data_IF_452147183068
#
_entry.id   IF_452147183068
#
_cell.length_a   1.000
_cell.length_b   1.000
_cell.length_c   1.000
_cell.angle_alpha   90.00
_cell.angle_beta   90.00
_cell.angle_gamma   90.00
#
_symmetry.space_group_name_H-M   'P 1'
#
loop_
_entity.id
_entity.type
_entity.pdbx_description
1 polymer ?
#
# COMPACT_ATOMS: atom_id res chain seq x y z
N UNK A 1 12.00 -16.27 -34.70
CA UNK A 1 10.64 -16.57 -34.29
C UNK A 1 10.00 -17.90 -33.76
N UNK A 2 10.15 -18.29 -35.25
CA UNK A 2 9.40 -20.07 -34.80
C UNK A 2 10.64 -20.68 -33.73
N UNK A 3 11.29 -20.63 -33.68
CA UNK A 3 12.37 -21.92 -33.33
C UNK A 3 11.79 -21.23 -31.08
N UNK A 4 11.89 -19.78 -31.02
CA UNK A 4 11.46 -19.19 -29.61
C UNK A 4 9.87 -19.73 -29.30
N UNK A 5 9.25 -19.72 -30.33
CA UNK A 5 7.46 -20.10 -30.60
C UNK A 5 7.19 -21.25 -29.87
N UNK A 6 7.99 -21.86 -30.47
CA UNK A 6 7.74 -23.62 -30.36
C UNK A 6 8.50 -24.00 -28.69
N UNK A 7 9.27 -23.50 -28.49
CA UNK A 7 9.73 -23.81 -26.89
C UNK A 7 8.92 -23.18 -26.18
N UNK A 8 8.04 -22.02 -26.39
CA UNK A 8 7.40 -21.48 -25.41
C UNK A 8 5.99 -22.18 -25.74
N UNK A 9 5.53 -22.50 -26.54
CA UNK A 9 4.28 -23.70 -26.77
C UNK A 9 4.74 -25.19 -25.76
N UNK A 10 6.04 -25.57 -25.64
CA UNK A 10 5.77 -26.54 -25.45
C UNK A 10 6.32 -27.31 -24.65
N UNK A 11 6.64 -25.35 -23.56
CA UNK A 11 6.55 -25.61 -22.44
C UNK A 11 5.39 -25.13 -21.36
N UNK A 12 4.55 -24.33 -22.76
CA UNK A 12 2.57 -23.69 -21.48
C UNK A 12 1.95 -25.43 -22.16
N UNK A 13 2.33 -26.65 -22.82
CA UNK A 13 2.23 -27.61 -22.70
C UNK A 13 2.50 -28.45 -21.71
N UNK A 14 3.86 -28.44 -21.24
CA UNK A 14 4.48 -29.60 -19.69
C UNK A 14 3.93 -28.90 -19.10
N UNK A 15 3.66 -27.32 -18.35
CA UNK A 15 3.09 -26.97 -17.26
C UNK A 15 1.63 -26.70 -17.25
N UNK A 16 0.78 -27.53 -18.08
CA UNK A 16 -0.57 -27.84 -18.09
C UNK A 16 -0.94 -26.61 -18.51
N UNK A 17 -0.73 -25.65 -18.76
CA UNK A 17 -1.55 -24.30 -19.31
C UNK A 17 -2.17 -24.42 -20.92
N UNK A 18 -1.59 -25.01 -21.43
CA UNK A 18 -1.74 -25.43 -22.77
C UNK A 18 -1.92 -26.68 -22.86
N UNK A 19 -2.87 -27.60 -23.41
CA UNK A 19 -3.38 -28.51 -23.93
C UNK A 19 -3.10 -28.86 -25.27
N UNK A 20 -1.99 -29.85 -25.88
CA UNK A 20 -2.74 -29.85 -27.37
C UNK A 20 -3.58 -30.88 -27.83
N UNK A 21 -4.23 -30.57 -28.81
CA UNK A 21 -5.52 -31.23 -29.33
C UNK A 21 -4.81 -32.31 -30.25
N UNK A 22 -5.78 -33.27 -30.36
CA UNK A 22 -5.02 -34.27 -31.70
C UNK A 22 -5.59 -34.33 -33.00
N UNK A 23 -6.52 -32.76 -32.81
CA UNK A 23 -7.01 -32.62 -33.94
C UNK A 23 -7.86 -31.13 -34.19
N UNK A 24 -7.49 -30.67 -35.18
CA UNK A 24 -7.51 -29.07 -35.34
C UNK A 24 -9.03 -29.03 -35.02
N UNK A 25 -9.10 -28.32 -34.02
CA UNK A 25 -10.73 -27.28 -33.78
C UNK A 25 -10.97 -26.60 -34.57
N UNK A 26 -12.58 -26.22 -34.71
CA UNK A 26 -13.63 -25.63 -35.52
C UNK A 26 -13.10 -24.37 -36.00
N UNK A 27 -12.46 -23.67 -35.19
CA UNK A 27 -11.23 -22.34 -35.50
C UNK A 27 -9.85 -22.32 -36.42
N UNK A 28 -9.30 -24.09 -36.18
CA UNK A 28 -8.19 -23.81 -36.68
C UNK A 28 -7.06 -23.87 -35.98
N UNK A 29 -7.24 -24.35 -34.48
CA UNK A 29 -5.98 -24.27 -33.28
C UNK A 29 -5.73 -25.83 -33.08
N UNK A 30 -4.44 -26.01 -32.63
CA UNK A 30 -3.79 -26.96 -32.12
C UNK A 30 -3.58 -26.94 -30.53
N UNK A 31 -3.68 -25.68 -30.24
CA UNK A 31 -3.92 -25.69 -28.65
C UNK A 31 -4.61 -24.85 -28.12
N UNK A 32 -5.07 -25.16 -26.59
CA UNK A 32 -6.38 -24.86 -26.22
C UNK A 32 -5.65 -24.30 -25.07
N UNK A 33 -6.04 -23.34 -24.20
CA UNK A 33 -5.72 -23.41 -22.56
C UNK A 33 -6.84 -23.83 -21.88
N UNK A 34 -6.10 -24.67 -21.11
CA UNK A 34 -6.58 -25.75 -20.13
C UNK A 34 -6.94 -25.03 -18.86
N UNK A 35 -6.49 -24.52 -18.36
CA UNK A 35 -7.39 -23.87 -16.89
C UNK A 35 -7.86 -22.39 -17.78
N UNK A 36 -9.02 -22.41 -17.00
CA UNK A 36 -9.83 -20.84 -16.88
C UNK A 36 -9.24 -20.21 -16.39
N UNK A 37 -8.13 -19.23 -16.90
CA UNK A 37 -7.36 -17.93 -16.56
C UNK A 37 -8.78 -16.91 -16.42
N UNK A 38 -8.51 -16.52 -14.81
CA UNK A 38 -9.73 -15.23 -14.83
C UNK A 38 -9.47 -14.32 -16.12
N UNK A 39 -10.66 -14.09 -16.92
CA UNK A 39 -10.58 -12.76 -17.58
C UNK A 39 -9.51 -11.92 -17.96
N UNK A 40 -9.15 -11.59 -16.20
CA UNK A 40 -8.38 -10.20 -16.15
C UNK A 40 -7.30 -10.67 -15.90
N UNK A 41 -7.09 -11.72 -16.25
CA UNK A 41 -5.39 -12.55 -15.81
C UNK A 41 -4.13 -11.37 -16.76
N UNK A 42 -3.79 -10.98 -16.56
CA UNK A 42 -2.47 -10.39 -16.85
C UNK A 42 -1.88 -10.71 -18.08
N UNK A 43 -1.73 -11.53 -18.58
CA UNK A 43 -0.50 -12.34 -19.45
C UNK A 43 0.95 -11.84 -20.01
N UNK A 44 0.44 -10.56 -19.62
CA UNK A 44 1.57 -9.70 -20.02
C UNK A 44 2.70 -9.50 -19.26
N UNK A 45 2.94 -10.10 -18.36
CA UNK A 45 3.21 -10.28 -17.21
C UNK A 45 4.71 -11.24 -17.41
N UNK A 46 5.36 -11.97 -17.76
CA UNK A 46 6.22 -13.39 -18.06
C UNK A 46 6.39 -14.09 -16.95
N UNK A 47 6.46 -13.45 -15.41
CA UNK A 47 6.46 -13.85 -14.12
C UNK A 47 5.08 -14.22 -13.21
N UNK A 48 4.11 -13.58 -14.20
CA UNK A 48 2.65 -14.18 -13.48
C UNK A 48 2.98 -15.31 -12.68
N UNK A 49 3.14 -16.46 -13.64
CA UNK A 49 3.14 -17.88 -13.04
C UNK A 49 3.97 -18.03 -12.30
N UNK A 50 4.82 -17.85 -12.30
CA UNK A 50 6.30 -17.79 -10.76
C UNK A 50 5.45 -16.83 -9.66
N UNK A 51 4.81 -15.56 -9.72
CA UNK A 51 4.29 -15.46 -8.90
C UNK A 51 3.19 -16.17 -8.30
N UNK A 52 2.63 -16.77 -9.12
CA UNK A 52 1.55 -17.68 -8.11
C UNK A 52 1.75 -18.92 -7.67
N UNK A 53 2.93 -19.63 -8.26
CA UNK A 53 3.87 -20.37 -7.38
C UNK A 53 4.29 -19.94 -6.47
N UNK A 54 4.79 -18.87 -5.93
CA UNK A 54 5.76 -17.98 -4.95
C UNK A 54 4.90 -18.02 -3.88
N UNK A 55 3.12 -17.54 -4.36
CA UNK A 55 2.39 -17.35 -3.09
C UNK A 55 1.83 -18.92 -2.28
N UNK A 56 1.97 -19.98 -3.16
CA UNK A 56 1.80 -20.80 -2.76
C UNK A 56 2.84 -21.62 -1.02
N UNK A 57 3.89 -20.81 -1.33
CA UNK A 57 5.04 -21.15 -0.20
C UNK A 57 4.85 -20.75 0.67
N UNK A 58 4.03 -19.47 0.74
CA UNK A 58 4.03 -18.42 1.65
C UNK A 58 2.91 -18.58 3.12
N UNK A 59 3.50 -18.89 4.45
CA UNK A 59 2.63 -18.90 5.50
C UNK A 59 1.38 -18.12 5.72
N UNK A 60 0.54 -18.67 5.61
CA UNK A 60 -1.25 -18.45 5.76
C UNK A 60 -1.02 -18.14 7.33
N UNK A 61 -0.94 -18.75 8.24
CA UNK A 61 -0.68 -18.15 10.01
C UNK A 61 0.16 -17.18 9.95
N UNK A 62 0.99 -16.52 9.14
CA UNK A 62 2.20 -15.22 9.27
C UNK A 62 1.22 -14.18 10.22
N UNK A 63 1.74 -13.82 10.66
CA UNK A 63 1.53 -12.16 11.03
C UNK A 63 1.56 -11.51 9.72
N UNK A 64 2.22 -11.47 9.08
CA UNK A 64 2.91 -10.77 7.80
C UNK A 64 2.45 -11.50 6.92
N UNK A 65 1.40 -12.12 6.85
CA UNK A 65 0.95 -13.12 5.08
C UNK A 65 0.59 -12.09 4.44
N UNK A 66 -0.54 -11.11 4.93
CA UNK A 66 -0.44 -9.56 3.79
C UNK A 66 0.32 -9.27 3.03
N UNK A 67 1.43 -8.57 3.93
CA UNK A 67 2.21 -8.21 3.68
C UNK A 67 3.39 -8.61 2.47
N UNK A 68 3.69 -10.04 2.99
CA UNK A 68 4.47 -10.98 2.61
C UNK A 68 3.96 -11.12 1.08
N UNK A 69 2.89 -11.17 0.61
CA UNK A 69 1.94 -11.12 -0.58
C UNK A 69 2.05 -10.33 -1.62
N UNK A 70 1.99 -8.89 -0.96
CA UNK A 70 2.50 -7.84 -1.42
C UNK A 70 3.67 -7.67 -2.16
N UNK A 71 4.80 -8.26 -1.04
CA UNK A 71 6.37 -8.50 -1.92
C UNK A 71 6.16 -9.23 -2.76
N UNK A 72 5.44 -10.50 -2.73
CA UNK A 72 5.84 -11.85 -4.02
C UNK A 72 5.43 -10.95 -5.27
N UNK A 73 3.95 -10.25 -5.41
CA UNK A 73 3.83 -9.43 -6.05
C UNK A 73 4.23 -8.10 -6.70
N UNK A 74 5.17 -7.32 -5.81
CA UNK A 74 5.69 -6.29 -6.04
C UNK A 74 6.85 -6.63 -6.75
N UNK A 75 7.63 -8.10 -6.14
CA UNK A 75 9.05 -8.34 -6.78
C UNK A 75 8.94 -8.68 -8.24
N UNK A 76 7.46 -9.18 -9.55
CA UNK A 76 7.05 -9.58 -10.59
C UNK A 76 6.90 -8.17 -11.27
N UNK A 77 6.44 -7.04 -10.72
CA UNK A 77 6.26 -6.24 -11.53
C UNK A 77 7.72 -5.34 -11.85
N UNK A 78 7.28 -4.39 -13.18
CA UNK A 78 8.19 -3.70 -13.65
C UNK A 78 9.21 -2.94 -12.39
N UNK A 79 10.57 -2.80 -12.54
CA UNK A 79 10.85 -2.12 -11.80
C UNK A 79 11.11 -0.56 -11.85
N UNK A 80 10.42 0.16 -11.29
CA UNK A 80 10.53 1.71 -11.04
C UNK A 80 12.17 2.37 -10.75
N UNK A 81 12.49 2.18 -11.50
CA UNK A 81 14.80 2.09 -11.02
C UNK A 81 14.60 3.46 -10.57
N UNK A 82 13.80 5.05 -10.61
CA UNK A 82 14.25 5.65 -10.26
C UNK A 82 13.86 6.14 -8.90
N UNK A 83 12.71 5.25 -8.25
CA UNK A 83 12.40 5.10 -6.87
C UNK A 83 13.08 4.65 -6.58
N UNK A 84 13.22 3.49 -6.99
CA UNK A 84 14.00 2.31 -6.24
C UNK A 84 15.51 3.08 -5.57
N UNK A 85 16.01 3.37 -6.49
CA UNK A 85 17.31 4.54 -6.40
C UNK A 85 17.22 5.50 -5.32
N UNK A 86 16.31 6.15 -5.47
CA UNK A 86 15.75 7.20 -4.18
C UNK A 86 15.55 6.51 -2.56
N UNK A 87 14.93 5.47 -2.68
CA UNK A 87 14.76 4.05 -1.25
C UNK A 87 16.19 4.03 -1.31
N UNK A 88 17.28 3.81 -1.75
CA UNK A 88 18.35 3.20 -2.00
C UNK A 88 19.13 4.84 -1.04
N UNK A 89 18.94 5.67 -1.80
CA UNK A 89 19.83 6.87 -1.39
C UNK A 89 19.59 7.30 0.21
N UNK A 90 18.26 6.96 0.47
CA UNK A 90 17.64 7.16 1.97
C UNK A 90 18.68 6.29 3.06
N UNK A 91 18.02 5.08 2.89
CA UNK A 91 18.34 4.04 3.35
C UNK A 91 20.25 4.22 3.74
N UNK A 92 20.90 4.60 2.60
CA UNK A 92 22.09 4.78 2.90
C UNK A 92 22.16 5.91 3.12
N UNK A 93 21.78 7.15 3.42
CA UNK A 93 21.62 8.14 4.18
C UNK A 93 21.37 8.17 5.63
N UNK A 94 20.71 7.43 5.84
CA UNK A 94 20.57 6.19 7.02
C UNK A 94 21.53 5.58 8.08
N UNK A 95 21.51 4.99 7.21
CA UNK A 95 22.77 3.72 7.72
C UNK A 95 24.03 4.68 8.34
N UNK A 96 24.46 5.86 7.34
CA UNK A 96 25.66 6.79 7.82
C UNK A 96 25.84 7.36 8.95
N UNK A 97 24.37 7.67 9.40
CA UNK A 97 23.92 8.59 10.76
C UNK A 97 24.29 7.95 12.02
N UNK A 98 23.15 6.23 11.95
CA UNK A 98 23.64 5.57 12.62
C UNK A 98 25.21 4.62 12.63
N UNK A 99 25.81 4.23 11.43
CA UNK A 99 27.17 3.98 11.84
C UNK A 99 28.45 5.00 12.15
N UNK A 100 27.70 6.40 12.31
CA UNK A 100 27.96 7.40 12.78
C UNK A 100 28.14 7.37 14.30
N UNK A 101 26.92 7.43 14.83
CA UNK A 101 26.69 7.42 16.28
C UNK A 101 27.79 5.90 16.89
N UNK A 102 27.68 5.22 16.08
CA UNK A 102 28.02 3.89 16.94
C UNK A 102 29.41 3.97 16.59
N UNK A 103 30.23 5.37 15.72
CA UNK A 103 31.76 5.12 15.80
C UNK A 103 32.82 4.84 14.90
N UNK A 104 31.74 4.23 13.85
CA UNK A 104 32.23 3.18 12.97
C UNK A 104 33.14 4.43 11.91
N UNK A 105 34.43 3.36 11.75
CA UNK A 105 35.74 4.60 11.10
C UNK A 105 34.84 4.70 9.23
N UNK A 106 35.59 5.73 8.54
CA UNK A 106 35.46 6.23 7.77
C UNK A 106 35.35 4.92 6.34
N UNK A 107 36.81 4.38 6.43
CA UNK A 107 36.77 3.82 5.37
C UNK A 107 35.84 2.40 5.78
N UNK A 108 35.77 1.89 6.31
CA UNK A 108 34.85 0.77 6.97
C UNK A 108 33.22 0.96 6.75
N UNK A 109 32.85 2.26 7.05
CA UNK A 109 31.92 2.60 6.75
C UNK A 109 31.33 2.74 4.96
N UNK A 110 32.39 3.02 3.92
CA UNK A 110 31.71 3.28 2.54
C UNK A 110 32.09 2.14 2.17
N UNK A 111 32.85 0.99 2.60
CA UNK A 111 32.59 -0.74 2.65
C UNK A 111 31.11 -1.17 2.71
N UNK A 112 30.54 -0.28 4.20
CA UNK A 112 29.33 -1.05 4.54
C UNK A 112 28.07 -0.25 3.45
N UNK A 113 28.47 0.87 2.91
CA UNK A 113 27.87 1.25 2.09
C UNK A 113 27.12 0.95 1.06
N UNK A 114 28.10 0.03 0.71
CA UNK A 114 27.84 -0.62 -1.06
C UNK A 114 27.12 -1.60 -1.12
N UNK A 115 27.32 -2.17 0.17
CA UNK A 115 26.27 -3.45 0.28
C UNK A 115 24.48 -2.93 0.68
N UNK A 116 24.47 -1.72 1.10
CA UNK A 116 23.33 -1.03 1.49
C UNK A 116 22.31 -0.82 0.20
N UNK A 117 21.35 -1.68 -0.41
CA UNK A 117 20.40 -1.10 -1.25
C UNK A 117 19.01 -1.03 -0.88
N UNK A 118 18.23 -1.05 -1.90
CA UNK A 118 16.48 -0.54 -1.63
C UNK A 118 15.83 -1.90 -0.81
N UNK A 119 14.78 -1.66 0.40
CA UNK A 119 14.21 -2.30 0.45
C UNK A 119 13.96 -3.60 0.03
N UNK A 120 14.52 -4.60 0.45
CA UNK A 120 14.04 -5.94 -0.50
C UNK A 120 13.16 -7.15 0.79
N UNK A 121 12.18 -6.75 0.87
CA UNK A 121 11.35 -7.94 1.71
C UNK A 121 11.42 -9.52 1.21
N UNK A 122 11.12 -10.12 1.35
CA UNK A 122 11.62 -11.73 1.39
C UNK A 122 12.76 -12.00 -0.43
N UNK A 123 13.60 -11.12 -0.40
CA UNK A 123 14.57 -11.18 -0.97
C UNK A 123 15.12 -12.76 -1.47
N UNK A 124 15.78 -13.17 -0.02
CA UNK A 124 16.41 -14.73 0.13
C UNK A 124 15.49 -15.43 -0.46
N UNK A 125 14.05 -15.61 0.38
CA UNK A 125 13.08 -16.72 -0.39
C UNK A 125 12.75 -16.59 -1.61
N UNK A 126 12.55 -15.35 -2.15
CA UNK A 126 12.49 -14.78 -3.53
C UNK A 126 13.15 -15.54 -4.26
N UNK A 127 14.76 -15.39 -4.28
CA UNK A 127 15.77 -15.57 -5.10
C UNK A 127 15.65 -17.01 -5.25
N UNK A 128 15.45 -17.98 -3.91
CA UNK A 128 15.69 -19.31 -4.20
C UNK A 128 14.93 -20.05 -5.16
N UNK A 129 13.28 -19.78 -4.87
CA UNK A 129 12.24 -20.23 -5.16
C UNK A 129 12.02 -19.80 -6.71
N UNK A 130 12.39 -18.29 -7.24
CA UNK A 130 13.06 -18.22 -8.14
C UNK A 130 13.99 -19.31 -9.37
N UNK A 131 15.20 -19.39 -8.74
CA UNK A 131 16.00 -20.30 -9.22
C UNK A 131 15.74 -21.70 -8.94
N UNK A 132 14.98 -21.96 -8.34
CA UNK A 132 14.17 -23.47 -8.49
C UNK A 132 12.72 -23.26 -9.88
N UNK A 133 12.32 -22.52 -9.74
CA UNK A 133 11.77 -22.59 -10.68
C UNK A 133 12.07 -22.10 -11.74
N UNK A 134 13.01 -21.63 -12.26
CA UNK A 134 13.87 -21.70 -13.62
C UNK A 134 14.24 -23.01 -14.26
N UNK A 135 14.64 -23.78 -13.34
CA UNK A 135 14.91 -25.30 -13.60
C UNK A 135 14.27 -26.13 -14.61
N UNK A 136 12.66 -25.40 -13.84
CA UNK A 136 11.96 -26.21 -14.81
C UNK A 136 11.28 -25.14 -16.58
N UNK A 137 11.77 -23.72 -15.99
CA UNK A 137 11.28 -22.75 -17.08
C UNK A 137 12.62 -21.84 -17.76
N UNK A 138 13.25 -22.70 -18.18
CA UNK A 138 14.80 -21.99 -19.05
C UNK A 138 14.70 -20.97 -19.68
N UNK A 139 13.43 -20.28 -19.98
CA UNK A 139 13.34 -19.35 -20.68
C UNK A 139 12.84 -18.19 -20.02
N UNK A 140 13.26 -18.31 -18.40
CA UNK A 140 13.04 -17.09 -17.89
C UNK A 140 14.76 -16.02 -17.52
N UNK A 141 14.39 -14.96 -18.02
CA UNK A 141 15.81 -14.50 -17.91
C UNK A 141 16.68 -14.91 -15.98
N UNK A 142 17.81 -14.38 -16.20
CA UNK A 142 18.45 -14.82 -14.79
C UNK A 142 17.82 -13.47 -13.99
N UNK A 143 18.13 -11.99 -14.05
CA UNK A 143 17.64 -11.52 -13.85
C UNK A 143 16.29 -10.74 -13.77
N UNK A 144 15.51 -11.79 -13.73
CA UNK A 144 14.00 -11.40 -14.25
C UNK A 144 13.00 -10.90 -13.23
N UNK A 145 13.38 -11.20 -11.87
CA UNK A 145 13.37 -11.09 -10.57
C UNK A 145 13.71 -9.64 -9.94
N UNK A 146 12.92 -9.37 -9.12
CA UNK A 146 13.66 -7.61 -8.55
C UNK A 146 12.71 -6.99 -7.13
N UNK A 147 13.12 -8.17 -6.48
CA UNK A 147 12.04 -7.66 -4.93
C UNK A 147 12.31 -6.35 -4.60
N UNK A 148 11.51 -5.69 -4.47
CA UNK A 148 10.86 -4.06 -3.75
C UNK A 148 10.37 -4.15 -3.02
N UNK A 149 10.04 -3.13 -2.45
CA UNK A 149 9.07 -2.38 -1.21
C UNK A 149 8.74 -1.39 -1.60
N UNK A 150 7.54 -0.53 -2.19
CA UNK A 150 6.99 0.20 -2.56
C UNK A 150 5.76 0.51 -1.57
N UNK A 151 4.88 -0.40 -2.57
CA UNK A 151 3.30 -0.43 -2.08
C UNK A 151 3.21 -0.80 -0.57
N UNK A 152 4.37 -2.27 0.17
CA UNK A 152 4.31 -2.47 1.13
C UNK A 152 4.98 -1.67 2.36
N UNK A 153 5.99 -0.97 2.03
CA UNK A 153 6.40 0.32 2.85
C UNK A 153 5.30 1.43 2.81
N UNK A 154 4.73 1.89 1.77
CA UNK A 154 3.72 3.05 2.04
C UNK A 154 2.73 2.44 3.16
N UNK A 155 2.41 0.98 3.09
CA UNK A 155 1.04 0.02 3.61
C UNK A 155 1.94 0.33 5.22
N UNK A 156 2.79 0.06 5.37
CA UNK A 156 3.69 -0.59 6.80
C UNK A 156 4.02 1.14 7.78
N UNK A 157 4.31 2.12 6.69
CA UNK A 157 4.32 3.40 7.10
C UNK A 157 3.30 3.75 7.05
N UNK A 158 2.24 3.73 6.72
CA UNK A 158 0.75 4.77 6.54
C UNK A 158 1.09 5.97 6.00
N UNK A 159 1.75 5.95 4.87
CA UNK A 159 2.20 6.95 3.97
C UNK A 159 0.89 6.93 2.80
N UNK A 160 0.32 8.18 2.28
CA UNK A 160 -0.20 8.46 1.18
C UNK A 160 0.66 8.21 -0.15
N UNK A 161 0.14 8.80 -0.99
CA UNK A 161 0.88 9.49 -2.14
C UNK A 161 1.83 10.67 -1.46
N UNK A 162 1.32 11.56 -1.56
CA UNK A 162 1.93 13.13 -1.30
C UNK A 162 3.42 12.70 -0.10
N UNK A 163 3.12 12.13 0.96
CA UNK A 163 3.98 11.70 2.06
C UNK A 163 4.93 10.74 1.37
N UNK A 164 4.98 9.78 0.59
CA UNK A 164 6.04 8.79 -0.28
C UNK A 164 6.68 9.74 -0.86
N UNK A 165 5.93 10.86 -2.19
CA UNK A 165 6.61 11.16 -2.42
C UNK A 165 7.68 12.82 -2.21
N UNK A 166 7.22 13.01 -0.89
CA UNK A 166 7.86 13.92 -0.18
C UNK A 166 8.82 13.26 0.74
N UNK A 167 8.97 11.98 1.09
CA UNK A 167 9.94 11.43 1.55
C UNK A 167 10.88 11.17 0.88
N UNK A 168 11.14 10.89 -0.41
CA UNK A 168 12.04 10.29 -1.46
C UNK A 168 12.35 11.41 -2.41
N UNK A 169 11.83 12.78 -1.81
CA UNK A 169 12.30 13.87 -3.10
C UNK A 169 11.79 13.48 -4.56
N UNK A 170 10.31 12.59 -4.68
CA UNK A 170 10.03 12.48 -6.12
C UNK A 170 9.14 13.27 -6.85
N UNK A 171 9.31 15.02 -6.62
CA UNK A 171 8.42 15.34 -7.09
C UNK A 171 8.59 15.83 -8.81
N UNK A 172 9.80 15.07 -9.54
CA UNK A 172 9.78 15.11 -11.11
C UNK A 172 9.66 13.69 -11.49
N UNK A 173 8.86 12.64 -10.34
CA UNK A 173 8.87 10.93 -10.72
C UNK A 173 7.62 10.55 -10.31
N UNK A 174 6.74 11.70 -10.22
CA UNK A 174 5.40 11.21 -9.38
C UNK A 174 4.44 10.37 -10.38
N UNK A 175 4.20 10.84 -11.76
CA UNK A 175 4.01 10.15 -12.80
C UNK A 175 4.12 8.56 -12.71
N UNK A 176 5.89 8.07 -12.62
CA UNK A 176 6.17 7.14 -13.09
C UNK A 176 5.33 6.44 -11.70
N UNK A 177 5.75 6.80 -10.38
CA UNK A 177 4.57 6.64 -8.98
C UNK A 177 3.56 5.81 -8.93
N UNK A 178 2.66 7.26 -9.50
CA UNK A 178 1.53 6.41 -10.15
C UNK A 178 1.22 5.55 -11.26
N UNK A 179 2.04 5.64 -12.15
CA UNK A 179 1.88 4.38 -13.19
C UNK A 179 2.41 2.97 -12.26
N UNK A 180 3.22 2.74 -11.56
CA UNK A 180 4.01 2.03 -10.81
C UNK A 180 2.68 1.30 -9.60
N UNK A 181 1.92 2.46 -9.05
CA UNK A 181 1.09 2.38 -7.71
C UNK A 181 -0.32 1.51 -8.65
N UNK A 182 -0.64 1.97 -9.61
CA UNK A 182 -2.06 1.82 -10.88
C UNK A 182 -1.37 0.34 -11.38
N UNK A 183 0.15 -0.09 -11.60
CA UNK A 183 -0.08 -1.45 -11.62
C UNK A 183 0.14 -2.32 -11.01
N UNK A 184 0.15 -2.20 -9.56
CA UNK A 184 0.21 -2.71 -8.57
C UNK A 184 -1.03 -3.18 -8.08
N UNK A 185 -2.00 -1.93 -7.60
CA UNK A 185 -3.34 -2.16 -7.81
C UNK A 185 -3.86 -3.51 -8.84
N UNK A 186 -3.43 -3.11 -10.13
CA UNK A 186 -4.39 -3.75 -10.51
C UNK A 186 -4.09 -5.73 -10.67
N UNK A 187 -2.48 -5.79 -10.64
CA UNK A 187 -1.91 -7.34 -10.27
C UNK A 187 -2.52 -7.53 -9.19
N UNK A 188 -2.60 -6.66 -8.03
CA UNK A 188 -3.31 -7.36 -6.46
C UNK A 188 -4.31 -7.94 -6.66
N UNK A 189 -5.29 -6.91 -7.28
CA UNK A 189 -6.78 -6.83 -7.45
C UNK A 189 -7.28 -8.13 -8.46
N UNK A 190 -6.65 -8.43 -9.52
CA UNK A 190 -6.43 -9.43 -10.59
C UNK A 190 -6.14 -10.57 -10.77
N UNK A 191 -4.38 -10.90 -9.90
CA UNK A 191 -4.00 -11.54 -10.34
C UNK A 191 -3.66 -12.78 -8.77
N UNK A 192 -4.08 -11.89 -7.70
CA UNK A 192 -4.49 -12.84 -6.56
C UNK A 192 -5.53 -13.93 -6.64
N UNK A 193 -5.08 -15.07 -6.56
CA UNK A 193 -6.45 -15.86 -6.06
C UNK A 193 -7.04 -15.60 -5.03
N UNK A 194 -8.56 -15.71 -5.24
CA UNK A 194 -9.44 -15.60 -3.85
C UNK A 194 -9.04 -16.29 -2.87
N UNK A 195 -8.31 -17.57 -3.20
CA UNK A 195 -7.79 -18.83 -1.74
C UNK A 195 -7.25 -17.44 -0.70
N UNK A 196 -6.47 -16.70 -1.39
CA UNK A 196 -5.45 -15.62 -0.44
C UNK A 196 -6.33 -14.35 -0.34
N UNK A 197 -7.67 -14.19 -0.40
CA UNK A 197 -8.40 -12.90 0.29
C UNK A 197 -8.36 -12.94 1.32
N UNK A 198 -7.49 -12.34 2.14
CA UNK A 198 -8.06 -12.06 3.98
C UNK A 198 -8.33 -10.94 4.13
N UNK A 199 -9.13 -10.28 5.01
CA UNK A 199 -9.95 -9.10 5.18
C UNK A 199 -8.80 -8.06 5.28
N UNK A 200 -7.86 -8.65 5.76
CA UNK A 200 -6.28 -7.28 5.72
C UNK A 200 -6.56 -6.93 4.20
N UNK A 201 -5.89 -8.52 3.38
CA UNK A 201 -5.54 -8.59 1.99
C UNK A 201 -6.40 -7.30 1.20
N UNK A 202 -7.98 -7.73 1.09
CA UNK A 202 -8.55 -6.82 0.78
C UNK A 202 -8.43 -5.72 0.91
N UNK A 203 -8.69 -5.25 2.46
CA UNK A 203 -8.63 -3.63 3.15
C UNK A 203 -6.98 -3.33 1.99
N UNK A 204 -6.31 -3.89 1.82
CA UNK A 204 -4.80 -2.85 1.56
C UNK A 204 -5.51 -2.82 -0.15
N UNK A 205 -5.84 -3.63 -0.90
CA UNK A 205 -6.25 -3.94 -1.98
C UNK A 205 -6.97 -2.04 -2.80
N UNK A 206 -8.25 -2.12 -1.29
CA UNK A 206 -9.46 -0.92 -0.98
C UNK A 206 -8.44 0.42 -1.01
N UNK A 207 -7.16 0.29 -0.22
CA UNK A 207 -6.66 1.87 0.16
C UNK A 207 -5.35 1.89 -0.63
N UNK A 208 -4.72 1.03 -1.68
CA UNK A 208 -4.48 1.27 -2.83
C UNK A 208 -4.94 1.69 -4.14
N UNK A 209 -5.95 1.09 -3.98
CA UNK A 209 -7.39 1.81 -5.31
C UNK A 209 -7.78 3.60 -5.07
N UNK A 210 -8.00 3.91 -3.61
CA UNK A 210 -8.12 5.08 -3.35
C UNK A 210 -6.73 5.96 -3.46
N UNK A 211 -5.61 5.35 -2.69
CA UNK A 211 -4.65 6.36 -3.00
C UNK A 211 -4.59 6.84 -4.90
N UNK A 212 -4.51 5.49 -5.21
CA UNK A 212 -4.40 6.09 -6.68
C UNK A 212 -5.50 6.83 -7.46
N UNK A 213 -6.87 6.63 -6.99
CA UNK A 213 -7.60 7.51 -7.55
C UNK A 213 -7.63 9.22 -7.03
N UNK A 214 -7.58 8.99 -5.70
CA UNK A 214 -7.36 9.97 -5.29
C UNK A 214 -6.11 11.19 -5.98
N UNK A 215 -5.00 10.73 -6.80
CA UNK A 215 -3.55 11.27 -7.35
C UNK A 215 -4.38 11.34 -8.69
N UNK A 216 -4.80 10.20 -9.34
CA UNK A 216 -5.98 10.42 -11.04
C UNK A 216 -6.62 9.85 -10.86
N UNK A 217 -8.10 9.83 -10.83
CA UNK A 217 -9.21 8.87 -11.33
C UNK A 217 -9.28 8.38 -12.40
N UNK A 218 -8.71 8.92 -13.52
CA UNK A 218 -9.46 8.75 -14.93
C UNK A 218 -8.75 7.37 -15.37
N UNK A 219 -7.46 7.01 -14.66
CA UNK A 219 -6.72 5.79 -15.14
C UNK A 219 -7.35 4.30 -14.36
N UNK A 220 -7.87 4.83 -13.33
CA UNK A 220 -8.79 3.72 -12.47
C UNK A 220 -10.29 3.47 -13.02
N UNK A 221 -10.97 4.76 -13.64
CA UNK A 221 -12.08 4.78 -13.62
C UNK A 221 -12.30 4.02 -15.35
N UNK A 222 -11.39 4.22 -16.42
CA UNK A 222 -10.96 4.41 -17.69
C UNK A 222 -10.81 2.66 -17.72
N UNK A 223 -9.73 1.67 -16.70
CA UNK A 223 -9.61 0.48 -16.58
C UNK A 223 -10.94 -0.56 -16.15
N UNK A 224 -12.28 0.23 -14.97
CA UNK A 224 -12.70 -0.53 -14.68
C UNK A 224 -14.30 -0.18 -15.77
N UNK A 225 -14.17 0.67 -16.34
CA UNK A 225 -15.20 0.58 -17.49
C UNK A 225 -14.83 -0.28 -18.63
N UNK A 226 -13.60 -0.59 -18.74
CA UNK A 226 -13.28 -1.52 -20.03
C UNK A 226 -13.37 -3.44 -19.43
N UNK A 227 -13.56 -3.60 -17.63
CA UNK A 227 -13.66 -4.56 -17.34
C UNK A 227 -14.80 -4.61 -16.85
N UNK A 228 -15.63 -4.09 -17.12
CA UNK A 228 -17.31 -4.63 -16.71
C UNK A 228 -17.96 -4.95 -18.13
N UNK A 229 -18.31 -6.15 -18.08
CA UNK A 229 -18.90 -7.07 -18.50
C UNK A 229 -20.08 -6.99 -19.49
N UNK A 230 -20.47 -5.79 -18.67
CA UNK A 230 -22.02 -5.26 -18.78
C UNK A 230 -21.81 -3.62 -20.04
N UNK A 231 -20.25 -3.73 -20.24
CA UNK A 231 -19.84 -2.65 -21.30
C UNK A 231 -20.08 -3.55 -22.81
N UNK A 232 -20.99 -2.96 -23.11
CA UNK A 232 -21.05 -3.47 -24.75
C UNK A 232 -20.34 -2.26 -25.90
N UNK A 233 -19.25 -2.43 -26.22
CA UNK A 233 -18.00 -1.89 -27.29
C UNK A 233 -19.40 -1.30 -28.89
N UNK A 234 -19.47 -0.69 -28.43
CA UNK A 234 -20.32 0.36 -29.88
C UNK A 234 -22.00 1.32 -29.04
N UNK A 235 -22.45 0.56 -28.28
CA UNK A 235 -23.68 1.36 -27.85
C UNK A 235 -23.24 3.33 -27.64
N UNK A 236 -23.99 3.77 -28.17
CA UNK A 236 -23.43 5.20 -28.14
C UNK A 236 -23.79 5.81 -27.03
N UNK A 237 -23.13 5.79 -26.00
CA UNK A 237 -23.19 6.72 -24.82
C UNK A 237 -23.98 8.01 -24.96
N UNK A 238 -25.32 8.87 -24.42
CA UNK A 238 -25.09 9.51 -24.56
C UNK A 238 -24.32 10.24 -23.35
N UNK A 239 -23.25 11.11 -23.48
CA UNK A 239 -22.86 11.75 -22.65
C UNK A 239 -23.15 12.04 -21.58
N UNK A 240 -23.86 11.37 -20.31
CA UNK A 240 -23.89 12.20 -19.22
C UNK A 240 -22.98 12.00 -18.83
N UNK A 241 -22.08 13.46 -18.41
CA UNK A 241 -21.37 13.33 -17.36
C UNK A 241 -20.78 12.43 -16.39
N UNK A 242 -19.89 11.68 -16.27
CA UNK A 242 -19.32 9.98 -15.30
C UNK A 242 -20.16 11.03 -14.27
N UNK A 243 -21.49 10.32 -13.58
CA UNK A 243 -21.86 10.73 -12.12
C UNK A 243 -20.33 10.19 -11.06
N UNK A 244 -21.01 12.00 -10.78
CA UNK A 244 -19.75 12.36 -9.83
C UNK A 244 -19.45 11.35 -8.59
N UNK A 245 -17.82 10.76 -8.53
CA UNK A 245 -17.57 9.38 -8.07
C UNK A 245 -18.53 9.64 -6.83
N UNK A 246 -19.09 8.72 -6.22
CA UNK A 246 -19.92 8.35 -4.75
C UNK A 246 -18.53 9.47 -3.47
N UNK A 247 -19.07 10.31 -3.15
CA UNK A 247 -18.55 10.82 -1.76
C UNK A 247 -18.08 9.50 -1.07
N UNK A 248 -16.30 9.95 -0.42
CA UNK A 248 -15.39 8.90 0.11
C UNK A 248 -16.27 8.46 1.19
N UNK A 249 -16.53 9.53 1.86
CA UNK A 249 -17.62 9.52 3.50
C UNK A 249 -18.66 7.96 3.01
N UNK A 250 -19.62 8.44 1.93
CA UNK A 250 -20.20 7.23 2.00
C UNK A 250 -20.05 5.56 0.88
N UNK A 251 -18.55 5.47 0.91
CA UNK A 251 -17.96 4.35 0.34
C UNK A 251 -16.89 4.06 1.95
N UNK A 252 -17.77 3.12 2.88
CA UNK A 252 -17.57 2.78 4.33
C UNK A 252 -16.49 1.99 4.48
N UNK A 253 -16.20 0.87 3.61
CA UNK A 253 -14.59 0.18 3.22
C UNK A 253 -14.12 0.86 3.17
N UNK A 254 -13.96 1.54 1.88
CA UNK A 254 -12.73 2.49 1.67
C UNK A 254 -12.61 3.51 2.75
N UNK A 255 -13.08 4.07 2.68
CA UNK A 255 -13.55 5.56 4.23
C UNK A 255 -12.66 5.01 5.47
N UNK A 256 -13.18 3.76 6.08
CA UNK A 256 -12.68 3.46 6.85
C UNK A 256 -11.11 2.75 6.84
N UNK A 257 -11.20 1.99 5.44
CA UNK A 257 -9.21 2.17 5.51
C UNK A 257 -8.73 2.66 5.07
N UNK A 258 -8.99 4.18 4.82
CA UNK A 258 -8.77 5.27 4.89
C UNK A 258 -7.97 5.84 6.37
N UNK A 259 -9.33 5.94 6.93
CA UNK A 259 -9.07 6.19 8.39
C UNK A 259 -7.73 5.65 9.37
N UNK A 260 -7.77 4.24 9.00
CA UNK A 260 -7.14 3.14 9.47
C UNK A 260 -5.77 3.45 9.20
N UNK A 261 -5.19 3.82 8.12
CA UNK A 261 -4.10 4.02 7.38
C UNK A 261 -3.55 5.73 8.10
N UNK A 262 -4.72 6.96 8.47
CA UNK A 262 -4.07 8.20 8.66
C UNK A 262 -4.06 7.62 10.42
N UNK A 263 -4.62 7.21 11.31
CA UNK A 263 -4.33 6.63 12.26
C UNK A 263 -3.21 6.29 12.62
N UNK A 264 -2.52 5.14 11.36
CA UNK A 264 -1.68 4.50 11.68
C UNK A 264 -0.53 5.56 12.02
N UNK A 265 -0.63 6.22 10.49
CA UNK A 265 0.69 6.97 10.56
C UNK A 265 1.16 8.33 11.82
N UNK A 266 -0.10 8.52 12.58
CA UNK A 266 0.38 8.45 13.61
C UNK A 266 0.91 7.77 15.03
N UNK A 267 0.31 7.05 15.10
CA UNK A 267 1.10 5.43 15.66
C UNK A 267 2.35 5.41 15.13
N UNK A 268 2.83 5.47 13.98
CA UNK A 268 4.38 5.58 13.86
C UNK A 268 5.30 6.29 14.16
N UNK A 269 4.51 7.51 13.98
CA UNK A 269 4.97 8.96 14.39
C UNK A 269 5.68 9.19 15.21
N UNK A 270 4.07 8.37 16.80
CA UNK A 270 4.78 8.33 18.14
C UNK A 270 6.09 7.64 18.64
N UNK A 271 5.32 5.97 17.61
CA UNK A 271 6.84 4.90 17.59
C UNK A 271 8.27 5.67 17.39
N UNK A 272 8.42 6.48 16.27
CA UNK A 272 10.08 7.01 16.43
C UNK A 272 10.21 8.27 17.16
N UNK A 273 9.48 9.01 17.63
CA UNK A 273 9.48 10.00 18.29
C UNK A 273 9.72 11.29 17.72
N UNK A 274 8.92 10.83 16.04
CA UNK A 274 9.02 11.38 15.23
C UNK A 274 7.99 12.96 15.37
N UNK A 275 8.27 14.25 16.40
CA UNK A 275 7.07 15.23 16.16
C UNK A 275 7.35 16.06 14.69
N UNK A 276 8.26 15.79 13.70
CA UNK A 276 8.07 16.67 12.76
C UNK A 276 7.46 16.02 11.58
N UNK A 277 7.01 14.60 11.71
CA UNK A 277 5.78 13.85 10.80
C UNK A 277 4.76 14.41 11.21
N UNK A 278 4.16 13.68 13.20
CA UNK A 278 2.90 14.43 12.90
C UNK A 278 2.81 15.64 12.89
N UNK A 279 3.66 16.78 13.02
CA UNK A 279 3.35 18.36 13.16
C UNK A 279 3.40 18.10 11.42
N UNK A 280 3.49 17.69 10.23
CA UNK A 280 2.74 17.71 9.09
C UNK A 280 1.51 17.09 9.07
N UNK A 281 1.18 16.06 9.41
CA UNK A 281 -0.21 15.61 9.73
C UNK A 281 -1.17 16.41 9.69
N UNK A 282 -0.82 17.35 11.10
CA UNK A 282 -2.07 18.29 11.56
C UNK A 282 -1.88 19.09 10.72
N UNK A 283 -0.62 19.73 10.73
CA UNK A 283 -0.78 21.12 9.52
C UNK A 283 -1.16 20.63 8.25
N UNK A 284 -1.05 19.76 7.19
CA UNK A 284 -2.15 19.22 6.34
C UNK A 284 -3.17 18.60 6.36
N UNK A 285 -4.06 18.91 7.52
CA UNK A 285 -5.92 18.66 7.70
C UNK A 285 -5.71 20.00 7.85
N UNK A 286 -4.84 21.20 8.99
CA UNK A 286 -5.81 22.52 9.16
C UNK A 286 -5.53 23.26 7.81
N UNK A 287 -4.21 23.53 7.19
CA UNK A 287 -4.18 24.01 6.07
C UNK A 287 -5.15 23.78 4.74
N UNK A 288 -5.93 22.85 4.91
CA UNK A 288 -7.01 22.55 3.57
C UNK A 288 -8.39 23.56 3.97
N UNK A 289 -8.67 24.45 5.09
CA UNK A 289 -9.40 25.69 5.31
C UNK A 289 -8.80 27.16 5.29
N UNK A 290 -9.83 28.28 4.97
CA UNK A 290 -9.51 29.58 4.54
C UNK A 290 -10.13 30.11 5.48
N UNK A 291 -10.15 30.62 6.59
CA UNK A 291 -8.89 30.53 7.30
C UNK A 291 -8.06 29.23 7.48
N UNK A 292 -6.85 29.22 8.12
CA UNK A 292 -6.78 27.67 8.32
C UNK A 292 -7.19 27.01 10.08
N UNK A 293 -7.37 25.66 9.91
CA UNK A 293 -8.00 25.85 10.98
C UNK A 293 -6.82 25.70 12.71
N UNK A 294 -7.23 25.82 13.65
CA UNK A 294 -6.55 25.24 14.68
C UNK A 294 -5.52 24.17 15.04
N UNK A 295 -4.45 24.04 15.36
CA UNK A 295 -4.00 22.88 15.40
C UNK A 295 -3.81 22.48 16.86
N UNK A 296 -4.84 21.43 17.31
CA UNK A 296 -5.00 21.25 18.50
C UNK A 296 -4.00 20.56 19.10
N UNK A 297 -3.42 19.49 18.94
CA UNK A 297 -2.39 18.53 19.05
C UNK A 297 -0.91 19.38 18.43
N UNK A 298 -0.66 20.71 19.44
CA UNK A 298 0.48 21.24 18.68
C UNK A 298 1.64 20.19 18.84
N UNK A 299 3.07 20.84 18.75
CA UNK A 299 4.18 19.85 18.96
C UNK A 299 4.66 19.97 20.62
N UNK A 300 4.23 20.84 20.85
CA UNK A 300 4.57 20.63 22.75
C UNK A 300 3.24 19.52 23.27
N UNK A 301 2.02 19.62 22.84
CA UNK A 301 1.29 18.77 23.38
C UNK A 301 1.78 16.86 22.90
N UNK A 302 1.98 16.98 21.32
CA UNK A 302 2.49 15.81 21.36
C UNK A 302 3.83 15.05 22.15
N UNK A 303 4.68 16.07 22.64
CA UNK A 303 6.17 15.81 22.85
C UNK A 303 5.62 15.16 24.74
N UNK A 304 4.77 16.10 25.44
CA UNK A 304 4.12 15.97 26.81
C UNK A 304 3.69 14.34 26.62
N UNK A 305 2.63 14.09 25.60
CA UNK A 305 2.39 13.22 25.94
C UNK A 305 2.94 12.11 25.41
N UNK A 306 3.75 11.87 25.26
CA UNK A 306 4.99 10.87 23.88
C UNK A 306 5.60 10.44 25.03
N UNK A 307 6.27 11.41 25.87
CA UNK A 307 6.89 11.21 26.90
C UNK A 307 5.84 10.63 28.25
N UNK A 308 4.97 11.13 28.50
CA UNK A 308 3.76 10.44 29.34
C UNK A 308 3.98 8.89 28.82
N UNK A 309 3.67 8.65 27.99
CA UNK A 309 3.44 7.24 27.27
C UNK A 309 4.91 6.35 27.95
N UNK A 310 6.10 7.07 27.32
CA UNK A 310 7.26 6.57 27.51
C UNK A 310 7.74 6.25 29.14
N UNK A 311 7.83 7.07 29.99
CA UNK A 311 7.36 7.00 30.89
C UNK A 311 6.62 5.60 32.09
N UNK A 312 5.84 5.34 30.99
CA UNK A 312 5.17 3.93 31.84
C UNK A 312 5.08 3.05 31.04
N UNK A 313 5.97 3.30 29.63
CA UNK A 313 6.05 1.73 28.54
C UNK A 313 7.07 2.08 27.41
N UNK A 314 7.94 0.78 27.52
CA UNK A 314 9.17 0.82 26.97
C UNK A 314 9.30 1.20 25.12
N UNK A 315 8.24 0.64 24.95
CA UNK A 315 7.87 0.99 23.25
C UNK A 315 6.22 1.34 22.84
N UNK A 316 6.23 1.45 21.69
CA UNK A 316 5.05 1.20 21.17
C UNK A 316 4.96 0.38 20.17
N UNK A 317 4.09 -0.55 19.72
CA UNK A 317 4.02 -2.05 18.99
C UNK A 317 3.48 -1.75 17.85
N UNK A 318 4.09 -1.81 16.53
CA UNK A 318 3.71 -1.48 15.48
C UNK A 318 4.20 -2.78 14.48
N UNK A 319 4.45 -3.38 15.35
CA UNK A 319 3.56 -5.33 14.40
C UNK A 319 2.07 -5.15 13.63
N UNK A 320 2.28 -6.55 12.82
CA UNK A 320 0.71 -6.35 12.22
C UNK A 320 -0.49 -6.69 13.12
N UNK A 321 -0.32 -7.29 14.54
CA UNK A 321 -1.07 -7.42 15.32
C UNK A 321 -1.83 -5.70 15.44
N UNK A 322 -0.57 -5.12 15.89
CA UNK A 322 -0.86 -3.74 16.51
C UNK A 322 -1.69 -2.83 15.29
N UNK A 323 -1.88 -3.26 14.38
CA UNK A 323 -2.53 -2.66 13.02
C UNK A 323 -3.92 -3.35 13.12
N UNK A 324 -4.14 -4.25 13.50
CA UNK A 324 -5.54 -4.62 13.61
C UNK A 324 -6.91 -4.18 13.79
N UNK A 325 -7.64 -4.37 13.27
CA UNK A 325 -8.75 -3.80 13.18
C UNK A 325 -9.21 -3.62 15.08
N UNK A 326 -8.91 -4.76 15.64
CA UNK A 326 -9.35 -4.35 17.40
C UNK A 326 -8.84 -3.24 17.90
N UNK A 327 -7.74 -2.43 17.47
CA UNK A 327 -6.91 -1.65 18.11
C UNK A 327 -7.59 -0.14 17.67
N UNK A 328 -8.54 -0.19 16.31
CA UNK A 328 -9.21 1.16 15.70
C UNK A 328 -11.08 0.57 15.72
N UNK A 329 -11.19 1.93 16.66
CA UNK A 329 -12.42 2.43 16.80
C UNK A 329 -12.84 3.76 16.28
N UNK A 330 -14.11 2.82 15.08
CA UNK A 330 -14.95 4.40 14.57
C UNK A 330 -15.87 4.34 14.33
N UNK A 331 -16.67 5.76 15.24
CA UNK A 331 -17.67 5.76 15.80
C UNK A 331 -18.45 5.99 14.03
N UNK A 332 -19.54 6.14 14.84
CA UNK A 332 -20.72 6.65 13.76
C UNK A 332 -20.52 7.91 13.22
N UNK A 333 -21.41 8.20 12.15
CA UNK A 333 -21.56 9.58 11.78
C UNK A 333 -22.58 10.58 12.35
N UNK A 334 -21.81 11.41 12.78
CA UNK A 334 -22.74 12.46 13.63
C UNK A 334 -22.58 14.07 13.36
N UNK A 335 -23.49 14.88 13.77
CA UNK A 335 -23.51 16.12 13.67
C UNK A 335 -22.73 17.01 14.82
N UNK A 336 -21.49 16.85 14.47
CA UNK A 336 -20.33 17.60 15.54
C UNK A 336 -19.74 19.00 15.17
N UNK A 337 -18.66 19.45 16.02
CA UNK A 337 -17.46 20.50 15.72
C UNK A 337 -16.24 19.66 15.79
N UNK A 338 -16.37 20.17 14.30
CA UNK A 338 -14.59 19.41 13.92
C UNK A 338 -13.72 20.03 14.78
N UNK A 339 -12.20 18.97 15.11
CA UNK A 339 -11.57 19.58 15.69
C UNK A 339 -10.63 21.17 15.18
N UNK A 340 -10.31 22.04 16.03
CA UNK A 340 -9.85 23.07 15.41
C UNK A 340 -10.66 23.98 14.27
N UNK A 341 -11.60 24.06 14.58
CA UNK A 341 -12.89 23.96 14.06
C UNK A 341 -13.40 26.05 14.43
N UNK A 342 -13.48 27.26 14.51
CA UNK A 342 -14.07 28.29 15.46
C UNK A 342 -15.27 27.91 16.07
N UNK A 343 -15.68 28.04 16.61
CA UNK A 343 -16.33 28.11 17.62
C UNK A 343 -18.39 28.01 17.29
N UNK A 344 -18.80 27.14 16.94
CA UNK A 344 -20.53 27.05 16.76
C UNK A 344 -20.12 26.28 14.89
N UNK A 345 -19.24 26.02 14.25
CA UNK A 345 -18.98 25.33 13.00
C UNK A 345 -19.44 24.14 13.20
N UNK A 346 -20.27 23.80 12.82
CA UNK A 346 -20.98 22.12 12.58
C UNK A 346 -20.66 21.42 11.28
N UNK A 347 -20.46 20.46 11.28
CA UNK A 347 -19.87 19.27 9.91
C UNK A 347 -20.53 18.05 10.01
N UNK A 348 -20.47 17.21 9.12
CA UNK A 348 -20.65 16.06 9.57
C UNK A 348 -19.31 15.41 9.93
N UNK A 349 -18.92 14.63 11.31
CA UNK A 349 -17.77 13.88 11.71
C UNK A 349 -18.15 12.77 12.20
N UNK A 350 -17.22 11.79 12.34
CA UNK A 350 -17.06 10.73 13.05
C UNK A 350 -15.51 10.63 13.46
N UNK A 351 -15.75 10.18 15.15
CA UNK A 351 -14.98 9.99 16.02
C UNK A 351 -14.14 8.95 15.43
N UNK A 352 -12.79 8.90 15.88
CA UNK A 352 -11.69 7.90 15.63
C UNK A 352 -11.17 7.49 16.94
N UNK A 353 -10.82 6.54 17.63
CA UNK A 353 -10.04 5.99 18.74
C UNK A 353 -8.96 4.90 18.07
N UNK A 354 -8.18 5.17 18.18
CA UNK A 354 -6.80 4.31 17.99
C UNK A 354 -5.68 4.25 19.13
N UNK A 355 -6.03 2.77 19.51
CA UNK A 355 -5.48 2.42 20.75
C UNK A 355 -3.80 1.97 20.77
N UNK A 356 -2.90 2.07 21.71
CA UNK A 356 -1.74 2.05 21.51
C UNK A 356 -1.71 0.49 21.79
N UNK A 357 -0.91 -0.36 21.12
CA UNK A 357 -0.14 -1.73 21.69
C UNK A 357 1.34 -1.31 22.47
N UNK A 358 1.03 -1.82 23.61
CA UNK A 358 2.45 -2.16 24.58
C UNK A 358 2.71 -3.10 24.61
N UNK A 359 3.87 -3.08 25.05
CA UNK A 359 4.32 -4.71 25.50
C UNK A 359 3.89 -5.34 26.36
N UNK A 360 3.51 -4.53 27.76
CA UNK A 360 2.67 -5.35 28.60
C UNK A 360 1.38 -5.39 28.48
N UNK A 361 0.35 -5.29 27.23
CA UNK A 361 -0.88 -6.03 26.73
C UNK A 361 -1.93 -5.01 27.54
N UNK A 362 -1.78 -3.93 28.14
CA UNK A 362 -2.70 -3.06 29.10
C UNK A 362 -3.39 -2.15 28.30
N UNK A 363 -2.97 -1.70 27.10
CA UNK A 363 -3.96 -1.19 26.24
C UNK A 363 -4.83 0.12 26.17
N UNK A 364 -4.14 0.84 27.66
CA UNK A 364 -4.60 2.00 28.02
C UNK A 364 -4.40 3.54 27.36
N UNK A 365 -3.55 3.54 26.54
CA UNK A 365 -2.85 4.79 25.60
C UNK A 365 -4.14 4.58 24.88
N UNK A 366 -4.23 5.82 24.12
CA UNK A 366 -4.75 6.21 23.06
C UNK A 366 -4.83 7.40 22.04
N UNK A 367 -4.85 7.21 20.69
CA UNK A 367 -4.55 8.83 20.26
C UNK A 367 -6.34 8.72 19.80
N UNK A 368 -6.82 9.85 19.75
CA UNK A 368 -8.27 10.16 19.41
C UNK A 368 -8.58 11.65 18.79
N UNK A 369 -9.39 11.02 17.28
CA UNK A 369 -9.35 12.16 16.39
C UNK A 369 -10.63 12.14 15.67
N UNK A 370 -10.90 13.21 15.14
CA UNK A 370 -12.26 13.25 14.32
C UNK A 370 -11.55 13.44 12.72
N UNK A 371 -12.10 12.90 12.08
CA UNK A 371 -12.67 12.69 10.91
C UNK A 371 -14.12 13.88 10.21
N UNK A 372 -13.60 15.47 9.54
CA UNK A 372 -14.46 16.15 9.04
C UNK A 372 -15.02 15.79 7.72
N UNK A 373 -15.99 14.72 8.18
CA UNK A 373 -16.72 13.90 6.57
C UNK A 373 -16.97 14.73 5.39
N UNK A 374 -17.43 16.28 5.55
CA UNK A 374 -18.18 17.72 5.09
C UNK A 374 -16.66 17.54 3.84
N UNK A 375 -15.81 18.25 5.01
CA UNK A 375 -14.74 18.10 4.23
C UNK A 375 -13.70 17.41 3.34
N UNK A 376 -13.78 16.25 3.36
CA UNK A 376 -13.32 14.89 3.11
C UNK A 376 -13.94 14.79 1.94
N UNK A 377 -15.38 15.08 1.77
CA UNK A 377 -16.17 14.84 0.43
C UNK A 377 -15.63 15.74 -0.34
N UNK A 378 -15.86 17.28 -0.37
CA UNK A 378 -15.22 18.45 -0.77
C UNK A 378 -13.72 18.32 -1.37
N UNK A 379 -12.98 17.81 -0.61
CA UNK A 379 -11.86 17.56 -0.98
C UNK A 379 -11.10 16.34 -1.82
N UNK A 380 -12.31 15.27 -1.30
CA UNK A 380 -12.06 13.75 -2.13
C UNK A 380 -10.79 13.39 -1.46
N UNK A 381 -10.36 13.54 -0.09
CA UNK A 381 -9.33 12.89 0.97
C UNK A 381 -9.83 13.40 1.98
N UNK A 382 -9.19 12.45 3.06
CA UNK A 382 -9.75 12.35 4.26
C UNK A 382 -9.15 13.36 4.79
N UNK A 383 -9.63 14.28 5.36
CA UNK A 383 -9.63 15.14 6.37
C UNK A 383 -9.53 14.78 8.04
N UNK A 384 -8.93 14.52 8.17
CA UNK A 384 -8.64 13.73 9.49
C UNK A 384 -7.99 14.69 11.02
N UNK A 385 -7.90 15.06 12.05
CA UNK A 385 -7.59 15.71 12.83
C UNK A 385 -7.29 15.13 14.16
N UNK A 386 -6.31 15.00 14.61
CA UNK A 386 -6.35 14.55 16.59
C UNK A 386 -6.43 15.35 17.16
N UNK A 387 -7.21 15.22 18.34
CA UNK A 387 -7.70 16.11 19.61
C UNK A 387 -6.92 15.51 20.80
N UNK A 388 -6.26 14.76 21.01
CA UNK A 388 -5.54 14.30 22.14
C UNK A 388 -4.55 12.66 21.55
N UNK A 389 -4.03 13.18 22.75
CA UNK A 389 -3.43 11.67 23.31
C UNK A 389 -3.12 11.50 24.74
N UNK A 390 -3.34 9.85 25.04
CA UNK A 390 -3.82 10.30 26.38
C UNK A 390 -3.90 8.63 27.10
N UNK A 391 -3.54 9.05 28.13
CA UNK A 391 -4.44 7.34 28.50
C UNK A 391 -5.83 7.35 29.13
N UNK A 392 -6.54 6.10 28.71
CA UNK A 392 -8.13 6.15 29.27
C UNK A 392 -8.20 6.04 31.16
N UNK A 393 -9.13 6.05 31.60
CA UNK A 393 -9.01 6.33 32.82
C UNK A 393 -9.95 4.73 33.35
#
# INVERSE_FOLDING_TARGET
LSRRALRLARSLVRTGVLTRLDEVDEFGRRYVLTTTLPSDFALNQPLSHFALAALEVLDEESENYTLDLVSVMESVLEAPRQILFAQQFAARGEAVQEMKADGIEYEERMALLEEITWPQPLAPLLGALYETYRQTHPWLPEDGLTPKSIVREMYEQGMGFTDFVGRYQLARSEGLLLRYLTDAYRALRHSVPERHHTEEFEGLVEWLGEVVRQTDSSLIDEWEALSDPAHVPGAVAHHEPPSSPRPLSLRERAFAVMVRNAMWARVQGVARDDLDALMRLERDAADRFEPAREVVMTRSAWDEAIEAYYDEHERVGTDADARGPSYLQLGPEETGEPVGAEEGVRARVRRVVQTLADPEGHRDWVIEGVVDCDATDEAGELVLATSAMRRMD
#
